data_IF_045702314481
#
_entry.id   IF_045702314481
#
_cell.length_a   1.000
_cell.length_b   1.000
_cell.length_c   1.000
_cell.angle_alpha   90.00
_cell.angle_beta   90.00
_cell.angle_gamma   90.00
#
_symmetry.space_group_name_H-M   'P 1'
#
loop_
_entity.id
_entity.type
_entity.pdbx_description
1 polymer ?
#
# COMPACT_ATOMS: atom_id res chain seq x y z
N UNK A 1 -0.20 13.21 -2.02
CA UNK A 1 0.93 13.36 -1.52
C UNK A 1 2.10 12.85 -1.59
N UNK A 2 3.06 13.14 -1.67
CA UNK A 2 3.95 11.80 -1.81
C UNK A 2 4.67 11.05 -0.93
N UNK A 3 4.84 9.89 -0.59
CA UNK A 3 5.16 8.91 0.54
C UNK A 3 6.95 8.29 -0.21
N UNK A 4 7.84 8.35 0.71
CA UNK A 4 8.57 7.71 0.99
C UNK A 4 8.73 6.25 1.18
N UNK A 5 9.20 5.08 0.74
CA UNK A 5 9.14 3.83 1.18
C UNK A 5 10.34 3.07 0.69
N UNK A 6 10.22 2.17 1.04
CA UNK A 6 11.49 0.91 0.35
C UNK A 6 10.52 -0.36 0.26
N UNK A 7 10.98 -0.76 -0.87
CA UNK A 7 10.84 -2.25 -1.05
C UNK A 7 12.25 -3.38 -1.07
N UNK A 8 12.08 -4.35 -0.98
CA UNK A 8 13.46 -5.55 -1.04
C UNK A 8 12.13 -7.12 -1.12
N UNK A 9 11.99 -7.49 -2.39
CA UNK A 9 10.99 -8.71 -2.60
C UNK A 9 11.86 -9.31 -3.73
N UNK A 10 11.48 -10.73 -3.57
CA UNK A 10 12.00 -12.00 -4.56
C UNK A 10 11.08 -12.07 -5.17
N UNK A 11 10.13 -11.93 -4.39
CA UNK A 11 8.85 -12.58 -4.96
C UNK A 11 8.06 -11.44 -6.73
N UNK A 12 7.17 -11.89 -7.29
CA UNK A 12 6.26 -10.99 -8.14
C UNK A 12 5.22 -11.42 -8.18
N UNK A 13 3.89 -10.58 -8.53
CA UNK A 13 2.68 -11.09 -8.41
C UNK A 13 3.35 -11.24 -10.39
N UNK A 14 3.11 -12.49 -11.33
CA UNK A 14 2.91 -12.78 -12.40
C UNK A 14 1.97 -12.27 -12.92
N UNK A 15 0.60 -12.27 -12.77
CA UNK A 15 -0.61 -11.45 -13.53
C UNK A 15 -1.25 -10.68 -12.94
N UNK A 16 -0.88 -9.45 -12.88
CA UNK A 16 -1.44 -8.17 -12.30
C UNK A 16 -2.90 -8.14 -12.75
N UNK A 17 -3.78 -7.85 -12.23
CA UNK A 17 -5.40 -7.46 -12.53
C UNK A 17 -5.52 -5.74 -12.45
N UNK A 18 -5.36 -5.09 -13.62
CA UNK A 18 -5.43 -3.66 -14.09
C UNK A 18 -6.68 -3.41 -13.62
N UNK A 19 -7.86 -4.51 -13.16
CA UNK A 19 -9.12 -4.35 -12.54
C UNK A 19 -8.87 -3.94 -10.83
N UNK A 20 -8.38 -3.80 -10.06
CA UNK A 20 -7.80 -4.03 -8.83
C UNK A 20 -7.70 -2.80 -8.32
N UNK A 21 -8.39 -2.12 -7.03
CA UNK A 21 -7.89 -1.09 -6.24
C UNK A 21 -6.61 -1.17 -5.46
N UNK A 22 -5.35 -0.30 -6.90
CA UNK A 22 -4.41 0.15 -6.12
C UNK A 22 -4.23 1.39 -5.30
N UNK A 23 -3.65 1.20 -4.54
CA UNK A 23 -3.30 1.85 -3.17
C UNK A 23 -2.22 2.80 -3.60
N UNK A 24 -0.85 3.03 -4.18
CA UNK A 24 -0.08 3.52 -4.48
C UNK A 24 0.34 3.87 -6.04
N UNK A 25 0.56 4.83 -6.47
CA UNK A 25 1.14 5.14 -7.92
C UNK A 25 2.99 5.04 -7.51
N UNK A 26 3.57 4.03 -8.28
CA UNK A 26 4.94 4.27 -8.06
C UNK A 26 5.57 5.37 -8.78
N UNK A 27 6.19 6.46 -8.19
CA UNK A 27 7.11 7.15 -8.79
C UNK A 27 8.46 6.89 -8.98
N UNK A 28 9.14 5.61 -8.31
CA UNK A 28 10.30 5.35 -8.45
C UNK A 28 10.45 3.79 -7.55
N UNK A 29 11.03 3.15 -8.34
CA UNK A 29 10.99 1.87 -7.44
C UNK A 29 10.06 0.42 -8.75
N UNK A 30 10.09 -0.51 -8.14
CA UNK A 30 9.11 -1.44 -9.04
C UNK A 30 7.68 -2.17 -8.48
N UNK A 31 7.61 -2.02 -7.57
CA UNK A 31 6.19 -2.24 -6.89
C UNK A 31 5.57 -3.68 -7.50
N UNK A 32 4.17 -3.29 -7.70
CA UNK A 32 3.96 -4.70 -8.51
C UNK A 32 3.64 -5.16 -9.78
N UNK A 33 3.74 -3.90 -10.57
CA UNK A 33 3.57 -4.17 -12.39
C UNK A 33 4.36 -3.13 -12.56
N UNK A 34 5.79 -2.14 -11.79
CA UNK A 34 6.19 -1.09 -12.34
C UNK A 34 5.61 0.37 -12.16
N UNK A 35 4.50 -0.05 -11.81
CA UNK A 35 3.77 1.48 -11.49
C UNK A 35 2.59 1.76 -11.00
N UNK A 36 2.23 0.32 -10.51
CA UNK A 36 1.84 0.53 -9.07
C UNK A 36 2.01 -0.41 -7.82
N UNK A 37 1.48 0.09 -6.38
CA UNK A 37 1.53 -0.87 -5.38
C UNK A 37 0.64 -1.04 -4.26
N UNK A 38 0.42 -1.80 -3.43
CA UNK A 38 -0.61 -2.11 -2.98
C UNK A 38 -1.88 -2.28 -3.25
N UNK A 39 -2.43 -3.68 -3.07
CA UNK A 39 -3.61 -4.09 -3.43
C UNK A 39 -4.99 -3.99 -1.93
N UNK A 40 -5.69 -3.00 -2.64
CA UNK A 40 -6.95 -2.74 -1.40
C UNK A 40 -8.12 -4.15 -1.78
N UNK A 41 -8.52 -4.20 -0.94
CA UNK A 41 -9.79 -5.45 -0.78
C UNK A 41 -10.17 -5.89 -0.08
N UNK A 42 -11.74 -4.66 0.38
CA UNK A 42 -12.09 -4.03 1.43
C UNK A 42 -10.89 -3.85 2.86
N UNK A 43 -10.81 -4.68 4.03
CA UNK A 43 -10.69 -3.89 4.88
C UNK A 43 -8.80 -4.38 4.69
N UNK A 44 -8.20 -5.05 3.78
CA UNK A 44 -7.34 -5.40 3.55
C UNK A 44 -6.12 -4.40 2.76
N UNK A 45 -4.67 -4.64 3.12
CA UNK A 45 -4.05 -3.80 2.03
C UNK A 45 -2.97 -4.42 1.77
N UNK A 46 -2.62 -5.12 0.56
CA UNK A 46 -1.59 -5.83 0.75
C UNK A 46 -0.36 -5.27 -0.29
N UNK A 47 0.73 -4.91 0.57
CA UNK A 47 2.07 -4.23 -0.41
C UNK A 47 3.58 -4.74 -0.81
N UNK A 48 4.11 -4.18 -1.32
CA UNK A 48 5.21 -4.48 -1.47
C UNK A 48 6.41 -3.20 -0.58
N UNK A 49 5.69 -1.73 -0.88
CA UNK A 49 6.18 -1.32 -0.12
C UNK A 49 6.01 -1.02 1.16
N UNK A 50 7.23 -0.72 2.25
CA UNK A 50 7.95 -0.81 3.35
C UNK A 50 7.70 1.38 3.76
N UNK A 51 6.74 1.04 4.46
CA UNK A 51 6.07 2.81 5.10
C UNK A 51 6.85 2.83 6.22
N UNK A 52 7.50 3.82 6.66
CA UNK A 52 8.29 4.23 8.01
C UNK A 52 6.78 5.31 8.90
N UNK A 53 6.46 5.62 9.42
CA UNK A 53 5.54 6.38 10.23
C UNK A 53 6.17 7.51 11.05
N UNK A 54 6.71 8.17 9.91
CA UNK A 54 7.72 9.48 10.56
C UNK A 54 7.68 10.20 9.30
N UNK A 55 7.65 11.91 9.33
CA UNK A 55 7.67 12.20 8.23
C UNK A 55 6.61 12.88 7.60
N UNK A 56 5.22 12.84 8.32
CA UNK A 56 3.89 13.65 7.31
C UNK A 56 3.75 12.13 6.69
N UNK A 57 3.96 10.61 6.74
CA UNK A 57 3.25 9.86 7.24
C UNK A 57 3.08 8.96 8.11
N UNK A 58 1.50 9.23 8.52
CA UNK A 58 0.96 9.21 9.87
C UNK A 58 0.28 7.93 9.19
N UNK A 59 0.57 6.85 8.67
CA UNK A 59 -0.09 5.63 8.18
C UNK A 59 -0.75 4.78 9.56
N UNK A 60 0.24 4.61 10.44
CA UNK A 60 -0.63 3.72 11.46
C UNK A 60 -1.55 4.50 12.58
N UNK A 61 -1.39 5.40 12.32
CA UNK A 61 -2.64 6.53 12.76
C UNK A 61 -4.03 6.60 12.07
N UNK A 62 -4.25 6.73 10.53
CA UNK A 62 -4.92 6.19 9.66
C UNK A 62 -5.35 5.13 9.73
N UNK A 63 -4.64 3.55 9.56
CA UNK A 63 -4.79 2.29 9.57
C UNK A 63 -5.78 2.13 11.59
N UNK A 64 -5.15 2.78 12.52
CA UNK A 64 -6.17 2.30 13.95
C UNK A 64 -7.10 3.21 13.53
N UNK A 65 -7.25 4.21 13.20
CA UNK A 65 -9.00 4.65 12.88
C UNK A 65 -9.59 4.49 11.86
N UNK A 66 -9.05 3.46 10.90
CA UNK A 66 -10.25 2.42 10.01
C UNK A 66 -10.42 1.79 10.70
N UNK A 67 -9.38 0.86 11.52
CA UNK A 67 -9.68 -0.66 12.64
C UNK A 67 -10.94 0.05 13.57
N UNK A 68 -10.84 0.96 14.20
CA UNK A 68 -11.75 1.68 14.64
C UNK A 68 -13.04 2.30 14.41
N UNK A 69 -13.18 2.89 13.07
CA UNK A 69 -14.59 2.61 12.13
C UNK A 69 -14.98 1.33 12.09
N UNK A 70 -14.62 0.04 11.83
CA UNK A 70 -15.22 -0.66 11.27
C UNK A 70 -15.78 -1.71 12.69
N UNK A 71 -15.02 -1.53 13.65
CA UNK A 71 -15.50 -2.13 15.02
C UNK A 71 -17.07 -1.54 15.64
N UNK A 72 -17.41 -0.71 14.44
CA UNK A 72 -18.65 0.63 15.35
C UNK A 72 -19.50 0.07 13.98
N UNK A 73 -19.44 -0.72 13.55
CA UNK A 73 -20.73 -1.42 12.27
C UNK A 73 -20.41 -2.88 12.58
#
# INVERSE_FOLDING_TARGET
>A
VDIQGHEFHHSAVVTPNPAWTYAYRVLRGSGIDGSHDGIVHKNLLASYAHLRSVGGVRWTSRFLAHVRACCRN
#
